data_IF_791475432763
#
_entry.id   IF_791475432763
#
_cell.length_a   1.000
_cell.length_b   1.000
_cell.length_c   1.000
_cell.angle_alpha   90.00
_cell.angle_beta   90.00
_cell.angle_gamma   90.00
#
_symmetry.space_group_name_H-M   'P 1'
#
loop_
_entity.id
_entity.type
_entity.pdbx_description
1 polymer ?
#
# COMPACT_ATOMS: atom_id res chain seq x y z
N UNK A 1 -22.03 -2.53 -9.90
CA UNK A 1 -23.85 -2.76 -10.41
C UNK A 1 -24.39 -3.54 -9.47
N UNK A 2 -23.60 -4.37 -9.69
CA UNK A 2 -24.21 -6.10 -8.60
C UNK A 2 -25.19 -5.55 -7.99
N UNK A 3 -24.56 -4.55 -6.98
CA UNK A 3 -25.49 -4.27 -5.39
C UNK A 3 -26.09 -3.08 -5.77
N UNK A 4 -26.21 -2.44 -6.27
CA UNK A 4 -26.68 -1.37 -6.97
C UNK A 4 -28.55 -1.47 -6.73
N UNK A 5 -28.58 -2.12 -7.93
CA UNK A 5 -30.26 -3.14 -7.85
C UNK A 5 -31.05 -3.52 -6.41
N UNK A 6 -30.36 -4.32 -5.83
CA UNK A 6 -30.77 -4.47 -4.74
C UNK A 6 -30.88 -2.87 -3.60
N UNK A 7 -30.42 -2.44 -3.95
CA UNK A 7 -30.01 -0.66 -2.74
C UNK A 7 -31.44 -0.05 -3.44
N UNK A 8 -31.69 -0.31 -4.75
CA UNK A 8 -32.36 0.91 -5.19
C UNK A 8 -33.78 -0.03 -5.03
N UNK A 9 -34.21 -1.47 -5.15
CA UNK A 9 -35.42 -1.81 -4.27
C UNK A 9 -35.26 -1.81 -2.87
N UNK A 10 -34.57 -2.10 -2.64
CA UNK A 10 -34.98 -1.44 -0.43
C UNK A 10 -35.23 0.11 -0.50
N UNK A 11 -34.36 0.78 -1.24
CA UNK A 11 -34.84 2.48 -0.99
C UNK A 11 -36.22 2.58 -1.40
N UNK A 12 -36.85 2.26 -2.25
CA UNK A 12 -38.26 2.39 -3.02
C UNK A 12 -39.32 2.14 -2.34
N UNK A 13 -39.25 1.04 -1.34
CA UNK A 13 -40.26 0.06 -0.56
C UNK A 13 -40.16 0.51 1.12
N UNK A 14 -38.55 0.93 1.00
CA UNK A 14 -38.80 0.96 3.13
C UNK A 14 -38.19 2.15 3.16
N UNK A 15 -38.73 2.98 3.36
CA UNK A 15 -38.48 4.38 4.08
C UNK A 15 -38.04 4.19 5.18
N UNK A 16 -38.58 3.65 5.98
CA UNK A 16 -38.19 3.19 7.47
C UNK A 16 -37.52 2.13 8.12
N UNK A 17 -36.69 1.42 6.92
CA UNK A 17 -36.12 0.21 7.81
C UNK A 17 -34.08 0.33 7.53
N UNK A 18 -33.67 1.65 6.87
CA UNK A 18 -32.33 2.20 6.73
C UNK A 18 -32.25 2.26 8.00
N UNK A 19 -32.20 2.45 8.89
CA UNK A 19 -31.59 2.50 10.72
C UNK A 19 -31.49 1.23 10.81
N UNK A 20 -32.27 0.46 10.79
CA UNK A 20 -32.33 -0.90 11.19
C UNK A 20 -31.47 -2.25 10.15
N UNK A 21 -31.46 -1.60 9.01
CA UNK A 21 -30.32 -2.51 8.18
C UNK A 21 -29.40 -2.10 8.39
N UNK A 22 -28.80 -0.84 8.73
CA UNK A 22 -27.30 -0.19 8.69
C UNK A 22 -26.81 -1.03 10.11
N UNK A 23 -27.55 -1.11 11.18
CA UNK A 23 -27.17 -1.90 12.89
C UNK A 23 -26.71 -3.32 11.86
N UNK A 24 -27.86 -4.14 11.69
CA UNK A 24 -27.62 -5.41 11.64
C UNK A 24 -27.19 -6.03 10.24
N UNK A 25 -27.54 -5.09 9.18
CA UNK A 25 -26.86 -5.97 7.90
C UNK A 25 -26.15 -5.48 6.92
N UNK A 26 -24.83 -4.59 7.52
CA UNK A 26 -24.76 -3.49 6.68
C UNK A 26 -23.43 -3.36 5.26
N UNK A 27 -23.47 -4.85 5.11
CA UNK A 27 -22.85 -5.43 3.90
C UNK A 27 -23.62 -5.27 2.89
N UNK A 28 -24.94 -5.52 2.68
CA UNK A 28 -25.56 -4.57 1.87
C UNK A 28 -26.30 -3.66 1.39
N UNK A 29 -25.35 -2.42 2.01
CA UNK A 29 -25.17 -0.99 1.85
C UNK A 29 -24.35 -1.11 1.10
N UNK A 30 -24.26 0.35 0.12
CA UNK A 30 -23.37 0.92 -0.47
C UNK A 30 -22.35 1.39 -0.06
N UNK A 31 -21.17 1.56 -0.11
CA UNK A 31 -19.93 1.83 0.20
C UNK A 31 -19.82 3.45 0.77
N UNK A 32 -20.63 4.31 0.35
CA UNK A 32 -21.57 5.37 0.60
C UNK A 32 -22.06 5.80 1.91
N UNK A 33 -22.69 4.90 2.26
CA UNK A 33 -23.06 4.50 3.84
C UNK A 33 -22.56 3.79 4.83
N UNK A 34 -21.13 3.91 4.40
CA UNK A 34 -20.23 3.28 5.69
C UNK A 34 -20.03 4.29 7.12
N UNK A 35 -20.41 3.30 7.98
CA UNK A 35 -20.27 4.69 9.37
C UNK A 35 -18.52 4.40 9.52
N UNK A 36 -18.31 6.24 10.71
CA UNK A 36 -16.76 5.59 10.37
C UNK A 36 -15.99 4.74 11.44
N UNK A 37 -17.00 4.20 12.29
CA UNK A 37 -16.41 3.01 13.13
C UNK A 37 -16.25 1.29 12.04
N UNK A 38 -17.08 1.43 11.19
CA UNK A 38 -16.80 0.22 10.12
C UNK A 38 -15.93 0.72 9.57
N UNK A 39 -15.83 1.61 9.13
CA UNK A 39 -13.98 2.21 8.14
C UNK A 39 -13.22 2.06 9.12
N UNK A 40 -13.02 2.10 10.62
CA UNK A 40 -12.22 2.15 11.42
C UNK A 40 -11.64 0.39 11.62
N UNK A 41 -12.87 -0.40 11.83
CA UNK A 41 -12.91 -1.92 11.87
C UNK A 41 -11.58 -2.65 10.37
N UNK A 42 -12.25 -1.41 9.34
CA UNK A 42 -12.07 -2.38 7.72
C UNK A 42 -10.41 -1.94 8.09
N UNK A 43 -9.76 -0.62 8.42
CA UNK A 43 -8.94 -0.24 8.08
C UNK A 43 -7.77 -1.16 9.21
N UNK A 44 -8.22 -1.17 10.74
CA UNK A 44 -7.64 -2.15 11.35
C UNK A 44 -7.15 -3.83 11.44
N UNK A 45 -8.35 -4.45 10.26
CA UNK A 45 -8.18 -5.83 9.95
C UNK A 45 -7.30 -5.30 8.55
N UNK A 46 -7.47 -4.28 7.48
CA UNK A 46 -6.31 -4.37 6.62
C UNK A 46 -4.73 -3.65 7.35
N UNK A 47 -4.58 -3.39 8.47
CA UNK A 47 -3.32 -3.15 8.93
C UNK A 47 -2.84 -4.25 9.09
N UNK A 48 -3.52 -5.25 10.03
CA UNK A 48 -2.98 -6.55 10.80
C UNK A 48 -2.76 -7.98 9.69
N UNK A 49 -3.41 -7.25 8.53
CA UNK A 49 -3.01 -8.42 7.50
C UNK A 49 -2.19 -7.52 6.74
N UNK A 50 -1.60 -6.62 6.93
CA UNK A 50 -0.11 -5.89 5.85
C UNK A 50 0.96 -6.34 6.96
N UNK A 51 0.43 -6.14 8.33
CA UNK A 51 1.71 -6.77 9.12
C UNK A 51 2.03 -8.00 9.19
N UNK A 52 1.10 -9.68 9.32
CA UNK A 52 1.34 -10.52 8.51
C UNK A 52 1.62 -11.21 7.49
N UNK A 53 2.09 -10.17 6.36
CA UNK A 53 3.18 -10.16 5.46
C UNK A 53 4.83 -9.73 5.52
N UNK A 54 4.80 -9.08 6.69
CA UNK A 54 6.50 -9.03 7.27
C UNK A 54 6.84 -9.80 7.16
N UNK A 55 7.61 -10.32 6.02
CA UNK A 55 8.98 -11.45 6.31
C UNK A 55 10.33 -10.83 5.60
N UNK A 56 10.90 -10.60 6.82
CA UNK A 56 12.26 -10.37 6.97
C UNK A 56 13.44 -11.47 5.98
N UNK A 57 12.66 -12.24 5.89
CA UNK A 57 13.97 -13.06 4.85
C UNK A 57 13.30 -12.58 3.17
N UNK A 58 12.37 -12.63 2.59
CA UNK A 58 11.92 -11.95 1.55
C UNK A 58 13.00 -10.30 1.40
N UNK A 59 12.03 -9.63 1.88
CA UNK A 59 12.56 -8.40 1.95
C UNK A 59 14.84 -8.19 1.77
N UNK A 60 14.90 -9.32 2.98
CA UNK A 60 16.30 -9.12 2.55
C UNK A 60 17.11 -9.56 1.37
N UNK A 61 16.47 -10.52 0.76
CA UNK A 61 16.54 -11.11 -0.47
C UNK A 61 16.23 -10.03 -1.71
N UNK A 62 15.15 -9.74 -1.72
CA UNK A 62 14.87 -8.56 -2.33
C UNK A 62 16.48 -7.32 -2.66
N UNK A 63 16.53 -6.80 -0.83
CA UNK A 63 17.91 -6.07 -0.51
C UNK A 63 18.92 -6.32 -1.14
N UNK A 64 19.42 -7.66 -0.73
CA UNK A 64 20.49 -8.14 -1.53
C UNK A 64 20.49 -8.36 -3.33
N UNK A 65 19.30 -8.68 -3.83
CA UNK A 65 19.68 -8.75 -5.64
C UNK A 65 19.58 -7.65 -6.15
N UNK A 66 19.22 -6.47 -5.22
CA UNK A 66 19.59 -4.78 -5.79
C UNK A 66 21.33 -4.59 -5.43
N UNK A 67 22.13 -5.36 -4.63
CA UNK A 67 23.20 -4.72 -4.39
C UNK A 67 24.26 -5.73 -5.25
N UNK A 68 24.09 -6.25 -5.82
CA UNK A 68 24.23 -7.25 -7.10
C UNK A 68 24.53 -7.19 -8.08
N UNK A 69 24.29 -5.54 -8.73
CA UNK A 69 23.95 -4.53 -9.83
C UNK A 69 25.42 -4.31 -9.59
N UNK A 70 25.79 -4.42 -10.82
CA UNK A 70 26.86 -3.26 -11.65
C UNK A 70 26.57 -1.63 -11.04
N UNK A 71 27.45 -0.69 -10.69
CA UNK A 71 27.88 0.08 -10.32
C UNK A 71 26.89 1.66 -10.36
N UNK A 72 26.27 1.16 -11.50
CA UNK A 72 25.32 2.12 -12.42
C UNK A 72 24.07 2.46 -11.92
N UNK A 73 23.10 0.93 -11.61
CA UNK A 73 22.11 0.62 -11.01
C UNK A 73 22.07 0.30 -9.54
N UNK A 74 22.47 0.89 -8.84
CA UNK A 74 22.23 0.42 -7.48
C UNK A 74 20.91 0.93 -7.29
N UNK A 75 20.34 0.43 -6.11
CA UNK A 75 19.05 0.58 -5.66
C UNK A 75 17.82 0.37 -6.12
N UNK A 76 18.09 -0.55 -7.05
CA UNK A 76 16.44 -0.73 -7.94
C UNK A 76 16.10 -2.35 -8.43
N UNK A 77 14.66 -2.76 -8.20
CA UNK A 77 14.62 -4.15 -8.88
C UNK A 77 13.63 -4.02 -9.31
N UNK A 78 13.63 -4.25 -10.42
CA UNK A 78 12.47 -4.54 -11.55
C UNK A 78 11.51 -6.12 -11.14
N UNK A 79 10.63 -5.99 -11.92
CA UNK A 79 9.29 -6.87 -11.78
C UNK A 79 9.98 -8.47 -11.93
N UNK A 80 11.23 -8.62 -13.16
CA UNK A 80 11.44 -9.94 -13.52
C UNK A 80 12.13 -10.21 -12.25
N UNK A 81 13.32 -9.55 -12.20
CA UNK A 81 13.94 -10.08 -10.44
C UNK A 81 13.34 -10.08 -9.74
N UNK A 82 12.15 -8.97 -9.27
CA UNK A 82 11.39 -10.05 -7.98
C UNK A 82 10.68 -11.07 -8.38
N UNK A 83 10.29 -11.47 -9.56
CA UNK A 83 9.87 -12.71 -10.06
C UNK A 83 10.78 -14.03 -9.57
N UNK A 84 12.10 -13.85 -9.93
CA UNK A 84 13.07 -14.64 -10.29
C UNK A 84 13.55 -14.70 -8.89
N UNK A 85 13.56 -13.55 -8.00
CA UNK A 85 13.89 -14.15 -6.45
C UNK A 85 12.98 -15.21 -5.96
N UNK A 86 11.37 -14.93 -6.30
CA UNK A 86 10.86 -16.16 -5.84
C UNK A 86 9.19 -15.79 -5.40
N UNK A 87 8.34 -16.42 -5.72
CA UNK A 87 6.83 -16.58 -4.93
C UNK A 87 6.63 -15.91 -3.89
N UNK A 88 7.44 -16.41 -2.64
CA UNK A 88 7.01 -15.76 -1.59
C UNK A 88 7.93 -13.95 -1.45
N UNK A 89 8.86 -13.52 -2.06
CA UNK A 89 8.87 -12.35 -2.08
C UNK A 89 8.05 -11.72 -3.21
N UNK A 90 7.66 -11.74 -4.38
CA UNK A 90 6.38 -11.70 -4.83
C UNK A 90 5.08 -11.31 -3.77
N UNK A 91 4.89 -12.46 -3.14
CA UNK A 91 3.65 -12.22 -1.84
C UNK A 91 3.62 -11.48 -0.56
N UNK A 92 4.78 -11.40 -0.70
CA UNK A 92 5.50 -10.03 0.58
C UNK A 92 5.27 -8.95 0.32
N UNK A 93 5.73 -8.50 -1.22
CA UNK A 93 5.51 -7.07 -1.74
C UNK A 93 4.13 -6.86 -1.82
N UNK A 94 3.26 -7.72 -2.29
CA UNK A 94 2.03 -7.40 -2.87
C UNK A 94 1.32 -7.66 -1.47
N UNK A 95 0.98 -7.92 -0.13
CA UNK A 95 0.76 -8.44 0.64
C UNK A 95 0.87 -6.98 1.78
N UNK A 96 2.70 -6.56 1.54
CA UNK A 96 2.98 -5.17 2.57
C UNK A 96 2.32 -3.77 1.67
N UNK A 97 1.82 -3.87 0.63
CA UNK A 97 1.00 -2.86 0.08
C UNK A 97 -0.42 -3.33 -0.16
N UNK A 98 -0.75 -3.76 0.82
CA UNK A 98 -2.22 -4.24 0.91
C UNK A 98 -2.93 -4.89 -0.19
N UNK A 99 -2.17 -5.33 -1.57
CA UNK A 99 -2.95 -6.14 -2.64
C UNK A 99 -3.23 -7.28 -1.92
N UNK A 100 -4.30 -7.90 -3.18
CA UNK A 100 -4.19 -9.11 -3.28
C UNK A 100 -3.19 -10.50 -3.73
N UNK A 101 -2.57 -11.06 -2.91
CA UNK A 101 -1.47 -11.90 -2.66
C UNK A 101 -1.91 -13.50 -3.12
N UNK A 102 -3.33 -13.97 -3.93
CA UNK A 102 -3.47 -15.13 -4.43
C UNK A 102 -3.61 -14.78 -6.02
N UNK A 103 -3.14 -15.85 -6.71
CA UNK A 103 -3.40 -15.87 -7.88
C UNK A 103 -2.11 -16.24 -8.80
N UNK A 104 -1.54 -16.55 -10.42
CA UNK A 104 -0.51 -16.24 -10.94
C UNK A 104 0.59 -15.31 -11.04
N UNK A 105 1.50 -15.82 -10.97
CA UNK A 105 2.89 -14.75 -11.21
C UNK A 105 2.77 -13.23 -11.54
N UNK A 106 2.16 -13.37 -13.18
CA UNK A 106 1.72 -12.40 -13.96
C UNK A 106 0.58 -11.22 -13.06
N UNK A 107 -0.29 -11.74 -13.11
CA UNK A 107 -1.46 -11.18 -12.28
C UNK A 107 -0.83 -10.29 -10.66
N UNK A 108 -0.33 -11.03 -10.41
CA UNK A 108 0.38 -10.31 -8.68
C UNK A 108 1.17 -9.18 -9.07
N UNK A 109 2.59 -9.54 -9.69
CA UNK A 109 3.27 -8.73 -10.57
C UNK A 109 2.38 -7.23 -10.97
N UNK A 110 1.42 -7.66 -12.24
CA UNK A 110 0.99 -6.08 -12.61
C UNK A 110 -0.02 -5.29 -11.83
N UNK A 111 -0.68 -6.17 -10.13
CA UNK A 111 -1.22 -5.54 -9.51
C UNK A 111 -0.29 -4.65 -8.70
N UNK A 112 1.16 -5.11 -8.28
CA UNK A 112 2.43 -4.17 -7.73
C UNK A 112 2.80 -3.23 -8.65
N UNK A 113 2.87 -3.67 -9.98
CA UNK A 113 3.78 -2.30 -11.27
C UNK A 113 2.18 -1.30 -11.16
N UNK A 114 0.80 -1.45 -11.26
CA UNK A 114 -0.29 -0.45 -11.25
C UNK A 114 -0.03 0.19 -9.70
N UNK A 115 -0.12 -0.52 -8.87
CA UNK A 115 0.07 0.07 -7.40
C UNK A 115 1.30 1.18 -7.52
N UNK A 116 2.19 0.82 -7.78
CA UNK A 116 3.69 1.60 -7.77
C UNK A 116 3.62 2.50 -8.66
N UNK A 117 2.72 2.40 -9.33
CA UNK A 117 2.63 3.66 -10.17
C UNK A 117 2.03 4.56 -9.83
N UNK A 118 1.13 4.19 -9.61
CA UNK A 118 -0.35 5.09 -8.79
C UNK A 118 0.66 5.99 -7.75
N UNK A 119 1.61 5.05 -6.51
CA UNK A 119 1.96 5.54 -5.71
C UNK A 119 3.45 6.55 -6.20
N UNK A 120 3.91 6.49 -7.40
CA UNK A 120 4.55 7.16 -8.32
C UNK A 120 4.28 8.73 -8.65
N UNK A 121 2.74 8.70 -9.67
CA UNK A 121 2.25 9.62 -9.21
C UNK A 121 1.82 10.70 -7.94
N UNK A 122 1.74 10.09 -7.02
CA UNK A 122 1.15 10.55 -5.82
C UNK A 122 2.28 11.45 -5.11
N UNK A 123 3.41 10.25 -4.65
CA UNK A 123 4.63 11.27 -4.49
C UNK A 123 5.21 12.27 -5.59
N UNK A 124 4.99 12.37 -6.38
CA UNK A 124 5.20 13.51 -7.57
C UNK A 124 4.25 14.83 -6.90
N UNK A 125 3.68 14.76 -6.76
CA UNK A 125 2.36 15.53 -5.85
C UNK A 125 3.17 15.83 -4.48
N UNK A 126 2.96 14.81 -3.69
CA UNK A 126 3.31 15.48 -2.38
C UNK A 126 5.13 16.00 -2.23
N UNK A 127 6.06 15.48 -3.43
CA UNK A 127 7.53 16.10 -3.61
C UNK A 127 7.28 17.36 -4.29
N UNK A 128 5.74 18.04 -4.16
CA UNK A 128 5.88 19.48 -4.68
C UNK A 128 4.88 20.41 -3.63
N UNK A 129 4.44 19.67 -2.99
CA UNK A 129 3.34 20.47 -1.49
C UNK A 129 4.11 19.63 -0.36
N UNK A 130 5.62 20.56 0.23
CA UNK A 130 6.16 20.11 0.89
C UNK A 130 6.42 19.11 1.48
N UNK A 131 6.75 17.78 0.74
CA UNK A 131 7.04 16.55 1.01
C UNK A 131 5.83 16.00 1.46
N UNK A 132 4.97 16.50 1.92
CA UNK A 132 4.03 15.70 2.85
C UNK A 132 3.96 16.48 4.09
N UNK A 133 4.18 17.88 4.29
CA UNK A 133 4.31 18.56 5.67
C UNK A 133 3.55 18.94 5.60
N UNK A 134 2.37 19.49 4.84
CA UNK A 134 1.22 19.21 5.31
C UNK A 134 -0.23 18.32 5.53
N UNK A 135 0.29 17.26 5.37
CA UNK A 135 -0.68 16.21 5.84
C UNK A 135 -0.93 16.09 7.22
N UNK A 136 -2.15 15.87 7.30
CA UNK A 136 -2.96 15.46 9.17
C UNK A 136 -2.31 13.93 9.26
N UNK A 137 -2.82 13.68 10.61
CA UNK A 137 -1.98 12.37 11.25
C UNK A 137 -2.29 11.58 10.26
N UNK A 138 -3.86 11.59 10.26
CA UNK A 138 -4.66 10.45 9.45
C UNK A 138 -3.69 10.09 8.11
N UNK A 139 -3.74 11.02 7.25
CA UNK A 139 -3.23 11.06 5.82
C UNK A 139 -1.71 10.81 5.85
N UNK A 140 -1.32 11.04 6.97
CA UNK A 140 0.51 10.61 6.94
C UNK A 140 0.09 9.47 6.93
N UNK A 141 -0.25 8.76 7.90
CA UNK A 141 -0.54 7.27 8.30
C UNK A 141 -0.87 6.33 6.83
N UNK A 142 -1.60 6.78 5.96
CA UNK A 142 -2.49 6.57 5.06
C UNK A 142 -1.37 6.10 3.76
N UNK A 143 -0.63 7.24 3.86
CA UNK A 143 0.32 7.47 2.83
C UNK A 143 1.57 6.35 3.23
N UNK A 144 1.89 6.32 4.33
CA UNK A 144 2.68 5.39 4.97
C UNK A 144 2.74 3.84 4.21
N UNK A 145 1.20 3.17 4.75
CA UNK A 145 0.43 2.45 4.14
C UNK A 145 0.57 2.06 3.06
N UNK A 146 -0.24 3.28 2.29
CA UNK A 146 -0.18 2.93 0.58
C UNK A 146 1.81 2.67 0.45
N UNK A 147 2.67 2.93 0.82
CA UNK A 147 4.06 2.75 0.33
C UNK A 147 4.06 1.71 1.46
N UNK A 148 3.47 0.85 1.52
CA UNK A 148 3.97 -0.84 2.37
C UNK A 148 4.80 -0.32 3.68
N UNK A 149 4.62 1.03 4.52
CA UNK A 149 5.48 1.22 5.10
C UNK A 149 4.23 0.52 6.46
N UNK A 150 4.53 0.44 7.54
CA UNK A 150 3.99 0.28 8.95
C UNK A 150 4.10 1.31 9.60
N UNK A 151 3.29 2.26 10.03
CA UNK A 151 3.00 3.26 10.48
C UNK A 151 2.41 3.61 12.36
N UNK A 152 2.26 2.03 12.55
CA UNK A 152 1.56 1.66 13.49
C UNK A 152 2.12 1.97 15.55
N UNK A 153 2.04 2.97 16.10
CA UNK A 153 2.70 3.21 17.37
C UNK A 153 3.75 4.24 16.63
N UNK A 154 4.02 4.93 15.48
CA UNK A 154 5.06 5.98 15.37
C UNK A 154 4.26 7.21 15.96
N UNK A 155 5.01 8.21 16.25
CA UNK A 155 4.74 9.48 16.93
C UNK A 155 4.69 10.16 14.96
N UNK A 156 3.58 11.40 14.97
CA UNK A 156 3.35 12.35 14.07
C UNK A 156 4.57 12.32 13.15
N UNK A 157 5.90 12.78 14.35
CA UNK A 157 7.27 13.38 13.87
C UNK A 157 8.30 12.49 12.89
N UNK A 158 8.08 11.44 13.81
CA UNK A 158 8.58 10.23 13.10
C UNK A 158 8.25 9.46 11.90
N UNK A 159 6.99 9.70 11.89
CA UNK A 159 5.93 9.36 10.40
C UNK A 159 6.49 10.35 9.47
N UNK A 160 6.43 11.09 9.55
CA UNK A 160 6.66 12.66 8.78
C UNK A 160 8.40 12.26 8.44
N UNK A 161 9.25 12.41 9.36
CA UNK A 161 10.49 11.64 8.67
C UNK A 161 10.78 10.90 7.86
N UNK A 162 9.71 9.64 8.02
CA UNK A 162 10.32 8.17 7.44
C UNK A 162 9.08 8.34 6.02
N UNK A 163 8.70 9.69 6.38
CA UNK A 163 7.86 9.62 4.71
C UNK A 163 8.68 10.75 4.00
N UNK A 164 9.79 11.65 4.64
CA UNK A 164 10.26 12.50 3.69
C UNK A 164 11.54 11.52 3.20
N UNK A 165 12.48 10.58 4.25
CA UNK A 165 13.07 9.14 3.52
C UNK A 165 12.98 8.80 2.60
N UNK A 166 11.74 8.33 2.21
CA UNK A 166 10.80 7.54 1.36
C UNK A 166 10.81 8.24 0.33
N UNK A 167 10.37 9.71 0.27
CA UNK A 167 10.05 10.49 -0.96
C UNK A 167 11.99 10.93 -1.27
N UNK A 168 12.80 10.79 -0.45
CA UNK A 168 14.16 11.29 -0.65
C UNK A 168 14.54 10.62 -1.64
N UNK A 169 14.39 9.07 -1.10
CA UNK A 169 15.30 7.75 -1.71
C UNK A 169 14.35 7.14 -3.07
N UNK A 170 13.69 8.20 -3.29
CA UNK A 170 12.60 7.51 -4.72
C UNK A 170 12.54 8.51 -5.73
N UNK A 171 13.05 9.76 -5.03
CA UNK A 171 13.11 10.86 -6.04
C UNK A 171 14.52 11.09 -6.66
N UNK A 172 15.58 11.10 -5.89
CA UNK A 172 17.04 11.18 -6.63
C UNK A 172 17.46 10.12 -8.07
N UNK A 173 17.38 11.13 -8.49
CA UNK A 173 17.39 9.98 -10.48
C UNK A 173 16.25 9.72 -10.76
N UNK A 174 15.12 10.31 -11.38
CA UNK A 174 14.05 10.10 -11.71
C UNK A 174 13.85 10.30 -13.05
N UNK A 175 14.16 9.19 -14.04
CA UNK A 175 14.10 8.26 -15.13
C UNK A 175 12.89 7.62 -14.59
N UNK A 176 11.72 8.03 -15.78
CA UNK A 176 10.44 7.46 -15.42
C UNK A 176 10.27 6.19 -15.45
N UNK A 177 11.30 5.58 -16.28
CA UNK A 177 11.30 4.12 -16.35
C UNK A 177 11.90 3.30 -15.01
N UNK A 178 12.67 4.12 -14.28
CA UNK A 178 13.01 3.26 -13.01
C UNK A 178 12.26 3.62 -11.94
N UNK A 179 10.73 4.27 -11.92
CA UNK A 179 9.84 5.00 -11.22
C UNK A 179 9.50 3.49 -10.21
N UNK A 180 9.04 2.81 -11.11
CA UNK A 180 8.45 1.29 -10.29
C UNK A 180 9.46 0.65 -9.57
N UNK A 181 10.88 0.31 -10.72
CA UNK A 181 11.95 -0.35 -9.94
C UNK A 181 12.85 -0.45 -8.64
N UNK A 182 12.56 1.30 -8.43
CA UNK A 182 13.29 2.08 -7.28
C UNK A 182 12.28 1.84 -6.26
N UNK A 183 11.01 1.67 -6.50
CA UNK A 183 10.18 1.52 -5.26
C UNK A 183 9.74 0.21 -4.75
N UNK A 184 10.15 -0.89 -5.53
CA UNK A 184 10.18 -2.24 -4.58
C UNK A 184 11.12 -2.23 -3.94
N UNK A 185 12.33 -1.73 -4.19
CA UNK A 185 13.74 -1.81 -3.79
C UNK A 185 13.61 -0.75 -2.66
N UNK A 186 12.89 0.68 -2.51
CA UNK A 186 12.32 1.18 -1.49
C UNK A 186 11.23 0.48 -0.64
N UNK A 187 10.05 -0.19 -0.32
CA UNK A 187 9.26 -1.08 0.34
C UNK A 187 10.12 -1.96 0.68
N UNK A 188 11.15 -2.72 -0.07
CA UNK A 188 11.92 -3.94 0.62
C UNK A 188 12.77 -3.24 1.65
N UNK A 189 13.75 -2.41 1.33
CA UNK A 189 14.59 -1.27 2.75
C UNK A 189 13.74 -0.76 3.82
N UNK A 190 12.64 -0.24 3.61
CA UNK A 190 11.84 -0.27 4.99
C UNK A 190 11.54 -0.84 5.50
N UNK A 191 10.77 -2.33 5.01
CA UNK A 191 10.48 -3.33 6.08
C UNK A 191 11.40 -4.43 6.63
N UNK A 192 12.88 -4.08 5.97
CA UNK A 192 14.03 -5.08 6.44
C UNK A 192 14.43 -4.20 7.53
N UNK A 193 14.41 -3.08 8.05
CA UNK A 193 15.35 -2.30 8.80
C UNK A 193 13.69 -1.78 10.07
N UNK A 194 12.46 -2.46 10.11
CA UNK A 194 11.35 -2.50 10.79
C UNK A 194 11.48 -4.03 11.74
N UNK A 195 12.29 -4.70 11.35
CA UNK A 195 11.98 -5.96 11.63
C UNK A 195 13.79 -6.78 12.61
N UNK A 196 14.78 -5.40 12.78
CA UNK A 196 15.62 -5.35 13.38
C UNK A 196 16.29 -4.53 14.56
#
# INVERSE_FOLDING_TARGET
MRTLIPFLLVVVTLEELIPLIAIYAPFMLPSTTILPSQLKRMEDKALAKQQSFTSPSAFLAIVNAAREHESSQRNVVDLMRLRNIGRESMRAVAGILRLATWGPAPMILWRIDKHLKFVAEDDLLLAKEDMGGRLSDRELGNALYERGIIASGMKPEQARKQLKLWLTSVSFGAEEELAVPRRIFAVAKANVNATA
#
